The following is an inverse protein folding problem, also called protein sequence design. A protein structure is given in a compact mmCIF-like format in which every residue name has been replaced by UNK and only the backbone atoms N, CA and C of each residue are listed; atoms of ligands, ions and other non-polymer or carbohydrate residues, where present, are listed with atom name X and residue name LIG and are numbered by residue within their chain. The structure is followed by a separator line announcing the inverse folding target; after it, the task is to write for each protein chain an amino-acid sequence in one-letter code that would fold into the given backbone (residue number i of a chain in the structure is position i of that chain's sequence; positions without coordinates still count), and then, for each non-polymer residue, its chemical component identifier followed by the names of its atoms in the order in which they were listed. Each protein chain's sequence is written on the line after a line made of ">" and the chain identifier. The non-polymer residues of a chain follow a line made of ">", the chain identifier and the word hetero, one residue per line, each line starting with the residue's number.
data_IF_243057873213
#
_entry.id   IF_243057873213
#
_cell.length_a   1.000
_cell.length_b   1.000
_cell.length_c   1.000
_cell.angle_alpha   90.00
_cell.angle_beta   90.00
_cell.angle_gamma   90.00
#
_symmetry.space_group_name_H-M   'P 1'
#
loop_
_entity.id
_entity.type
_entity.pdbx_description
1 polymer ?
#
# COMPACT_ATOMS: atom_id res chain seq x y z
N UNK A 1 24.10 -8.06 2.60
CA UNK A 1 23.77 -7.92 0.96
C UNK A 1 22.76 -10.02 0.98
N UNK A 2 23.04 -11.14 1.85
CA UNK A 2 22.32 -11.85 1.51
C UNK A 2 21.04 -11.66 1.86
N UNK A 3 20.15 -11.07 2.70
CA UNK A 3 19.45 -10.65 2.78
C UNK A 3 18.80 -10.06 1.37
N UNK A 4 19.38 -8.73 1.07
CA UNK A 4 18.26 -8.59 0.00
C UNK A 4 18.48 -9.04 -1.10
N UNK A 5 19.07 -9.99 -1.51
CA UNK A 5 19.28 -10.88 -2.72
C UNK A 5 17.87 -11.96 -2.36
N UNK A 6 17.85 -12.82 -0.99
CA UNK A 6 16.81 -13.14 -0.45
C UNK A 6 15.40 -12.57 -0.84
N UNK A 7 15.41 -11.37 -0.54
CA UNK A 7 13.94 -10.42 -0.83
C UNK A 7 13.74 -10.08 -2.36
N UNK A 8 14.72 -10.22 -3.21
CA UNK A 8 14.45 -10.33 -4.49
C UNK A 8 14.03 -11.18 -4.91
N UNK A 9 14.68 -12.47 -4.38
CA UNK A 9 14.45 -13.57 -5.10
C UNK A 9 12.93 -14.10 -4.95
N UNK A 10 12.93 -13.56 -3.68
CA UNK A 10 11.64 -13.98 -2.83
C UNK A 10 10.45 -13.48 -3.58
N UNK A 11 10.69 -12.00 -3.55
CA UNK A 11 9.61 -11.27 -5.12
C UNK A 11 9.39 -11.41 -5.85
N UNK A 12 10.57 -12.12 -7.20
CA UNK A 12 10.17 -12.36 -8.24
C UNK A 12 9.22 -13.79 -8.37
N UNK A 13 10.09 -14.33 -7.28
CA UNK A 13 9.34 -15.91 -6.82
C UNK A 13 7.21 -15.67 -7.02
N UNK A 14 7.35 -14.90 -5.97
CA UNK A 14 5.49 -14.49 -5.68
C UNK A 14 5.21 -13.74 -6.96
N UNK A 15 5.51 -12.85 -7.51
CA UNK A 15 5.17 -12.23 -8.88
C UNK A 15 4.80 -13.32 -10.31
N UNK A 16 5.65 -14.50 -10.36
CA UNK A 16 5.36 -15.64 -11.32
C UNK A 16 4.46 -16.04 -10.74
N UNK A 17 4.37 -16.51 -9.38
CA UNK A 17 3.52 -17.35 -9.20
C UNK A 17 2.46 -16.62 -9.43
N UNK A 18 2.10 -15.41 -9.26
CA UNK A 18 0.74 -14.50 -9.04
C UNK A 18 0.54 -14.46 -10.67
N UNK A 19 1.31 -14.30 -11.45
CA UNK A 19 0.98 -13.96 -12.82
C UNK A 19 0.80 -15.60 -13.71
N UNK A 20 1.10 -16.23 -13.25
CA UNK A 20 0.19 -17.67 -13.77
C UNK A 20 -1.19 -18.22 -13.13
N UNK A 21 -0.81 -17.78 -12.00
CA UNK A 21 -2.72 -17.79 -11.26
C UNK A 21 -3.77 -17.20 -11.92
N UNK A 22 -3.43 -15.47 -12.18
CA UNK A 22 -3.86 -14.26 -13.11
C UNK A 22 -4.21 -14.95 -14.08
N UNK A 23 -3.27 -15.44 -15.03
CA UNK A 23 -3.27 -16.11 -16.68
C UNK A 23 -4.44 -17.48 -16.78
N UNK A 24 -4.31 -18.24 -15.62
CA UNK A 24 -5.15 -19.51 -15.25
C UNK A 24 -6.63 -18.43 -14.89
N UNK A 25 -6.70 -17.96 -14.14
CA UNK A 25 -7.95 -17.13 -13.90
C UNK A 25 -8.86 -16.44 -15.42
N UNK A 26 -8.17 -15.63 -15.40
CA UNK A 26 -8.73 -15.11 -16.74
C UNK A 26 -8.98 -15.39 -17.86
N UNK A 27 -8.67 -16.50 -18.09
CA UNK A 27 -8.75 -17.81 -19.22
C UNK A 27 -8.54 -16.75 -21.31
N UNK A 28 -8.43 -15.70 -20.66
CA UNK A 28 -8.74 -14.35 -22.02
C UNK A 28 -7.37 -13.41 -21.73
N UNK A 29 -6.59 -13.33 -22.93
CA UNK A 29 -5.43 -12.17 -23.00
C UNK A 29 -6.03 -11.12 -22.83
N UNK A 30 -7.12 -10.63 -21.85
CA UNK A 30 -7.26 -9.33 -21.91
C UNK A 30 -6.20 -8.45 -21.16
N UNK A 31 -5.82 -7.29 -22.23
CA UNK A 31 -4.86 -6.15 -22.13
C UNK A 31 -4.61 -5.14 -20.91
N UNK A 32 -6.23 -5.08 -20.68
CA UNK A 32 -6.85 -4.20 -19.69
C UNK A 32 -7.09 -4.85 -18.05
N UNK A 33 -6.96 -6.39 -18.50
CA UNK A 33 -7.58 -7.12 -16.66
C UNK A 33 -6.19 -6.98 -15.31
N UNK A 34 -4.61 -5.94 -15.72
CA UNK A 34 -4.26 -5.62 -14.68
C UNK A 34 -4.44 -4.37 -14.46
N UNK A 35 -5.20 -3.45 -15.27
CA UNK A 35 -5.46 -2.16 -14.81
C UNK A 35 -5.80 -1.89 -13.07
N UNK A 36 -5.21 -1.63 -12.95
CA UNK A 36 -5.63 -1.03 -10.91
C UNK A 36 -5.38 -1.74 -10.21
N UNK A 37 -4.65 -3.12 -10.83
CA UNK A 37 -4.56 -4.31 -9.87
C UNK A 37 -3.32 -3.62 -8.88
N UNK A 38 -2.53 -2.57 -9.39
CA UNK A 38 -1.23 -1.61 -8.79
C UNK A 38 -1.69 -1.08 -6.87
N UNK A 39 -3.13 -0.54 -7.65
CA UNK A 39 -3.87 0.43 -6.48
C UNK A 39 -4.23 -0.57 -5.63
N UNK A 40 -4.87 -1.52 -5.79
CA UNK A 40 -5.13 -2.82 -4.70
C UNK A 40 -4.18 -3.22 -4.24
N UNK A 41 -3.43 -3.43 -4.70
CA UNK A 41 -2.32 -4.30 -3.84
C UNK A 41 -1.88 -2.90 -3.08
N UNK A 42 -1.69 -1.76 -3.54
CA UNK A 42 -1.33 -1.03 -2.07
C UNK A 42 -2.24 -0.19 -0.91
N UNK A 43 -3.35 -0.73 -1.40
CA UNK A 43 -4.76 -0.38 -0.61
C UNK A 43 -4.63 -1.72 0.44
N UNK A 44 -4.24 -2.37 -0.17
CA UNK A 44 -4.64 -4.11 1.26
C UNK A 44 -3.42 -3.67 1.94
N UNK A 45 -2.88 -3.49 1.86
CA UNK A 45 -1.36 -3.25 2.29
C UNK A 45 -1.31 -2.53 3.15
N UNK A 46 -1.84 -0.76 2.80
CA UNK A 46 -2.36 -0.46 4.17
C UNK A 46 -3.73 -0.85 4.46
N UNK A 47 -4.39 -1.07 4.66
CA UNK A 47 -5.22 -1.41 5.11
C UNK A 47 -5.08 -2.51 6.33
N UNK A 48 -4.10 -3.35 5.85
CA UNK A 48 -3.15 -4.18 6.70
C UNK A 48 -1.90 -3.25 7.76
N UNK A 49 -2.07 -1.70 7.67
CA UNK A 49 -1.29 -1.40 8.29
C UNK A 49 0.42 -1.46 8.15
N UNK A 50 0.69 -1.25 6.95
CA UNK A 50 2.04 -0.78 6.54
C UNK A 50 1.98 0.49 6.18
N UNK A 51 2.99 1.63 6.58
CA UNK A 51 3.40 2.76 5.85
C UNK A 51 3.48 3.16 4.97
N UNK A 52 3.17 4.04 3.94
CA UNK A 52 3.96 4.40 2.56
C UNK A 52 5.37 4.71 2.63
N UNK A 53 5.12 5.47 3.73
CA UNK A 53 6.83 6.06 4.29
C UNK A 53 7.78 4.83 4.32
N UNK A 54 7.47 3.75 4.45
CA UNK A 54 8.33 2.70 4.44
C UNK A 54 9.05 2.58 6.25
N UNK A 55 9.79 1.51 6.67
CA UNK A 55 10.06 1.24 7.93
C UNK A 55 9.40 0.77 8.88
N UNK A 56 7.92 0.48 8.89
CA UNK A 56 7.16 -0.04 9.80
C UNK A 56 6.16 -0.63 9.07
N UNK A 57 5.71 -1.92 9.57
CA UNK A 57 4.99 -2.90 8.72
C UNK A 57 4.95 -3.98 9.33
N UNK A 58 4.16 -5.31 9.37
CA UNK A 58 4.53 -6.36 9.44
C UNK A 58 3.76 -7.66 8.09
N UNK A 59 4.42 -8.88 7.79
CA UNK A 59 3.93 -9.49 6.85
C UNK A 59 2.58 -10.04 6.73
N UNK A 60 2.50 -10.53 8.52
CA UNK A 60 1.09 -10.99 8.40
C UNK A 60 -0.29 -10.00 8.76
N UNK A 61 0.08 -8.75 9.39
CA UNK A 61 -0.62 -7.28 9.07
C UNK A 61 -1.27 -7.53 7.52
N UNK A 62 -0.35 -7.34 6.45
CA UNK A 62 -0.43 -7.33 5.55
C UNK A 62 -1.39 -8.34 4.83
N UNK A 63 -1.24 -9.80 5.11
CA UNK A 63 -1.91 -10.56 4.37
C UNK A 63 -3.46 -10.74 5.32
N UNK A 64 -3.72 -10.27 6.26
CA UNK A 64 -4.96 -9.76 7.11
C UNK A 64 -5.29 -8.80 6.32
N UNK A 65 -4.67 -7.43 5.80
CA UNK A 65 -4.96 -6.74 4.76
C UNK A 65 -5.59 -7.27 3.64
N UNK A 66 -4.70 -7.88 2.88
CA UNK A 66 -5.38 -8.71 1.91
C UNK A 66 -7.32 -9.61 1.61
N UNK A 67 -6.83 -10.63 2.96
CA UNK A 67 -8.16 -10.95 3.04
C UNK A 67 -9.82 -10.01 3.06
N UNK A 68 -9.20 -8.77 4.36
CA UNK A 68 -10.18 -8.04 4.28
C UNK A 68 -10.94 -7.49 3.13
N UNK A 69 -9.63 -6.87 2.03
CA UNK A 69 -9.79 -6.74 0.76
C UNK A 69 -10.63 -7.81 -0.03
N UNK A 70 -10.45 -9.30 -0.27
CA UNK A 70 -11.30 -9.96 -0.81
C UNK A 70 -12.74 -10.23 -0.21
N UNK A 71 -13.03 -10.14 1.28
CA UNK A 71 -13.91 -9.84 1.88
C UNK A 71 -15.01 -8.93 1.66
N UNK A 72 -14.32 -7.44 1.51
CA UNK A 72 -14.93 -6.58 1.03
C UNK A 72 -15.35 -6.17 -0.84
N UNK A 73 -14.72 -7.07 -1.89
CA UNK A 73 -14.78 -7.48 -2.62
C UNK A 73 -15.79 -8.42 -2.99
N UNK A 74 -16.00 -9.48 -2.39
CA UNK A 74 -17.28 -10.48 -2.03
C UNK A 74 -18.58 -9.79 -1.44
N UNK A 75 -18.56 -8.93 -0.51
CA UNK A 75 -19.56 -8.39 -0.05
C UNK A 75 -19.94 -7.56 -1.00
N UNK A 76 -19.43 -6.35 -1.81
CA UNK A 76 -19.67 -5.25 -2.35
C UNK A 76 -20.50 -6.12 -3.89
N UNK A 77 -20.28 -7.08 -4.19
CA UNK A 77 -20.32 -8.21 -5.49
C UNK A 77 -22.03 -8.49 -5.07
N UNK A 78 -21.71 -9.07 -4.09
CA UNK A 78 -23.13 -9.55 -3.69
C UNK A 78 -24.31 -8.85 -3.08
N UNK A 79 -24.06 -7.74 -2.96
CA UNK A 79 -25.03 -6.56 -2.83
C UNK A 79 -25.81 -6.25 -4.49
N UNK A 80 -25.23 -6.49 -5.26
CA UNK A 80 -26.67 -6.63 -6.53
C UNK A 80 -26.93 -5.47 -6.99
N UNK A 81 -26.50 -4.38 -6.67
CA UNK A 81 -27.18 -3.16 -6.37
C UNK A 81 -26.57 -2.19 -6.64
N UNK A 82 -24.98 -2.43 -6.68
CA UNK A 82 -23.97 -1.71 -6.51
C UNK A 82 -22.66 -1.60 -8.21
N UNK A 83 -22.62 -1.35 -8.98
CA UNK A 83 -22.06 -1.61 -10.11
C UNK A 83 -20.23 -1.94 -9.46
N UNK A 84 -19.51 -2.51 -10.18
CA UNK A 84 -17.97 -2.91 -9.27
C UNK A 84 -17.11 -1.55 -9.45
N UNK A 85 -17.40 -0.86 -10.32
CA UNK A 85 -17.04 0.96 -9.94
C UNK A 85 -16.89 1.48 -8.58
N UNK A 86 -17.94 1.37 -8.31
CA UNK A 86 -18.27 1.91 -6.37
C UNK A 86 -17.01 1.62 -6.01
N UNK A 87 -16.61 0.12 -6.03
CA UNK A 87 -15.55 -0.53 -4.91
C UNK A 87 -14.39 -0.20 -5.31
N UNK A 88 -13.99 0.53 -6.76
CA UNK A 88 -12.80 1.24 -7.01
C UNK A 88 -12.76 2.51 -6.63
N UNK A 89 -13.79 3.56 -6.46
CA UNK A 89 -13.86 4.52 -5.96
C UNK A 89 -13.98 4.58 -4.32
N UNK A 90 -14.26 3.68 -3.72
CA UNK A 90 -14.30 3.52 -1.85
C UNK A 90 -12.68 3.46 -2.29
N UNK A 91 -11.64 2.36 -2.16
CA UNK A 91 -10.44 2.22 -2.21
C UNK A 91 -9.80 3.15 -2.30
N UNK A 92 -10.03 3.96 -3.93
CA UNK A 92 -9.26 5.39 -3.46
C UNK A 92 -9.39 6.33 -2.48
N UNK A 93 -11.10 6.41 -2.46
CA UNK A 93 -10.97 7.64 -1.29
C UNK A 93 -10.09 7.54 -0.10
N UNK A 94 -10.47 5.85 -0.02
CA UNK A 94 -9.58 5.44 2.11
C UNK A 94 -8.29 5.86 1.47
N UNK A 95 -8.09 5.24 0.48
CA UNK A 95 -6.12 5.53 0.48
C UNK A 95 -6.01 6.94 0.61
N UNK A 96 -6.51 7.99 -0.03
CA UNK A 96 -6.17 9.37 -0.32
C UNK A 96 -6.39 9.97 1.09
N UNK A 97 -7.48 9.46 1.95
CA UNK A 97 -7.37 10.06 3.56
C UNK A 97 -6.13 9.39 3.80
N UNK A 98 -5.39 8.04 3.98
CA UNK A 98 -4.79 7.32 4.55
C UNK A 98 -3.83 8.29 4.25
N UNK A 99 -3.21 8.65 3.22
CA UNK A 99 -1.97 9.86 2.18
C UNK A 99 -2.01 10.91 3.06
N UNK A 100 -3.09 11.39 3.19
CA UNK A 100 -3.54 12.65 3.53
C UNK A 100 -3.41 12.60 5.13
N UNK A 101 -3.44 11.99 5.99
CA UNK A 101 -3.18 11.87 7.28
C UNK A 101 -1.65 11.86 7.73
N UNK A 102 -1.55 10.76 6.46
CA UNK A 102 0.67 10.48 6.78
C UNK A 102 1.35 11.78 6.66
N UNK A 103 0.72 12.40 5.49
CA UNK A 103 1.73 13.24 4.89
C UNK A 103 1.22 14.62 5.86
N UNK A 104 -0.11 14.85 6.70
CA UNK A 104 -0.03 15.73 7.56
C UNK A 104 0.17 15.85 8.66
N UNK A 105 0.45 14.49 9.04
CA UNK A 105 1.02 13.83 10.69
C UNK A 105 2.48 14.51 10.34
N UNK A 106 3.15 14.02 9.15
CA UNK A 106 4.89 14.32 9.11
C UNK A 106 5.26 15.81 8.68
N UNK A 107 4.27 16.77 8.14
CA UNK A 107 4.20 17.86 8.11
C UNK A 107 4.19 18.67 9.21
N UNK A 108 3.27 18.41 10.10
CA UNK A 108 3.29 18.96 11.74
C UNK A 108 4.38 18.47 12.64
N UNK A 109 5.03 17.20 12.48
CA UNK A 109 5.96 17.01 13.21
C UNK A 109 7.47 18.02 12.87
N UNK A 110 7.46 18.11 11.36
CA UNK A 110 8.46 18.92 10.73
C UNK A 110 8.47 20.06 11.15
N UNK A 111 7.36 21.03 11.37
CA UNK A 111 7.07 21.94 11.83
C UNK A 111 7.34 22.72 13.61
N UNK A 112 7.42 21.37 14.21
CA UNK A 112 8.00 21.29 15.83
C UNK A 112 9.27 21.08 15.87
N UNK A 113 10.03 20.93 14.71
CA UNK A 113 11.32 20.75 14.64
C UNK A 113 12.43 21.83 14.44
N UNK A 114 11.93 22.58 13.93
CA UNK A 114 12.90 24.35 13.68
C UNK A 114 13.53 25.07 14.64
N UNK A 115 13.50 24.65 15.52
CA UNK A 115 13.76 25.31 16.75
C UNK A 115 15.17 25.89 16.59
N UNK A 116 15.75 27.22 15.92
CA UNK A 116 17.13 27.70 15.90
C UNK A 116 18.27 27.09 16.34
N UNK A 117 18.86 26.19 16.08
CA UNK A 117 19.91 25.65 16.99
C UNK A 117 20.93 27.17 16.67
N UNK A 118 20.65 27.72 18.06
CA UNK A 118 21.27 29.05 18.06
C UNK A 118 22.82 28.66 18.38
N UNK A 119 23.37 28.90 17.06
CA UNK A 119 25.18 28.69 17.31
C UNK A 119 25.64 29.20 18.56
N UNK A 120 25.93 29.04 19.74
CA UNK A 120 26.20 28.89 20.58
C UNK A 120 28.27 29.21 20.30
N UNK A 121 28.88 30.42 19.75
CA UNK A 121 30.27 30.55 20.25
C UNK A 121 31.12 30.09 19.91
N UNK A 122 31.84 29.81 19.03
CA UNK A 122 33.38 29.38 18.65
C UNK A 122 34.14 30.57 18.34
N UNK A 123 33.93 31.69 18.25
CA UNK A 123 34.67 33.15 17.84
C UNK A 123 35.54 33.64 19.14
N UNK A 124 35.35 33.17 20.18
CA UNK A 124 36.08 33.28 21.10
C UNK A 124 37.02 32.69 22.43
N UNK A 125 38.10 32.11 21.66
CA UNK A 125 39.03 32.11 22.30
C UNK A 125 40.31 31.58 21.63
#
# INVERSE_FOLDING_TARGET
>A
RSTTIRIYMLSTGLATLAGIVFSIYTQAGYALAGVGVELDAIASVVIGGTLLSGGVGTVLGTLFGVAIQGLIQTYINFDGTLSSWWTKIAIGILLFIFIALQRGLTVLWENRQSSPVTRVNIAQR
#
